data_IF_494679755072
#
_entry.id   IF_494679755072
#
_cell.length_a   1.000
_cell.length_b   1.000
_cell.length_c   1.000
_cell.angle_alpha   90.00
_cell.angle_beta   90.00
_cell.angle_gamma   90.00
#
_symmetry.space_group_name_H-M   'P 1'
#
loop_
_entity.id
_entity.type
_entity.pdbx_description
1 polymer ?
#
# COMPACT_ATOMS: atom_id res chain seq x y z
N UNK A 1 -7.42 5.99 4.16
CA UNK A 1 -6.50 4.64 4.12
C UNK A 1 -6.26 5.23 5.41
N UNK A 2 -5.48 6.22 5.11
CA UNK A 2 -4.37 6.42 6.63
C UNK A 2 -5.07 6.67 7.74
N UNK A 3 -6.68 6.84 7.74
CA UNK A 3 -7.27 6.90 8.89
C UNK A 3 -7.61 5.58 9.12
N UNK A 4 -7.24 4.40 9.19
CA UNK A 4 -7.84 2.86 9.02
C UNK A 4 -6.68 1.82 9.30
N UNK A 5 -5.23 2.42 8.79
CA UNK A 5 -4.29 2.24 8.71
C UNK A 5 -2.93 2.56 8.73
N UNK A 6 -1.72 2.55 9.41
CA UNK A 6 -0.52 3.12 9.86
C UNK A 6 -0.12 2.81 8.49
N UNK A 7 1.12 3.96 8.44
CA UNK A 7 1.93 3.56 7.46
C UNK A 7 3.32 2.43 7.63
N UNK A 8 3.44 1.76 8.84
CA UNK A 8 3.81 0.29 8.65
C UNK A 8 3.65 -0.56 8.53
N UNK A 9 2.09 -0.83 8.60
CA UNK A 9 1.27 -1.61 8.44
C UNK A 9 0.87 -1.82 6.68
N UNK A 10 0.41 -0.58 6.03
CA UNK A 10 0.25 -0.54 4.73
C UNK A 10 1.75 -0.57 3.95
N UNK A 11 2.96 -0.71 4.84
CA UNK A 11 4.24 -0.57 4.07
C UNK A 11 4.90 -2.43 3.97
N UNK A 12 3.86 -2.43 5.12
CA UNK A 12 4.26 -4.44 5.05
C UNK A 12 3.02 -5.41 4.57
N UNK A 13 1.86 -5.17 4.40
CA UNK A 13 0.82 -5.72 3.41
C UNK A 13 0.87 -5.48 1.93
N UNK A 14 -0.05 -6.24 1.20
CA UNK A 14 -0.16 -6.12 0.01
C UNK A 14 -1.51 -6.33 -0.48
N UNK A 15 -2.20 -5.93 -1.98
CA UNK A 15 -4.11 -6.13 -1.68
C UNK A 15 -3.97 -7.37 -2.18
N UNK A 16 -2.70 -8.38 -2.63
CA UNK A 16 -3.25 -9.52 -3.74
C UNK A 16 -2.13 -10.67 -2.85
N UNK A 17 -0.74 -10.82 -1.77
CA UNK A 17 -0.75 -11.63 -1.30
C UNK A 17 0.86 -12.26 -2.04
N UNK A 18 0.71 -11.80 -3.65
CA UNK A 18 1.67 -12.53 -4.45
C UNK A 18 3.11 -11.51 -4.38
N UNK A 19 3.91 -12.18 -4.74
CA UNK A 19 5.51 -11.99 -5.46
C UNK A 19 4.89 -10.90 -6.29
N UNK A 20 5.81 -9.94 -7.07
CA UNK A 20 5.76 -9.33 -8.47
C UNK A 20 6.55 -10.16 -9.12
N UNK A 21 6.30 -10.71 -10.51
CA UNK A 21 6.24 -11.59 -11.43
C UNK A 21 7.82 -11.79 -11.79
N UNK A 22 8.51 -10.64 -11.37
CA UNK A 22 9.54 -10.28 -11.49
C UNK A 22 11.00 -10.01 -10.43
N UNK A 23 10.30 -10.39 -9.09
CA UNK A 23 10.65 -10.13 -7.74
C UNK A 23 11.31 -12.18 -7.45
N UNK A 24 12.55 -12.04 -7.68
CA UNK A 24 13.54 -12.93 -7.86
C UNK A 24 13.91 -13.76 -6.27
N UNK A 25 13.87 -12.24 -4.74
CA UNK A 25 13.88 -12.49 -3.96
C UNK A 25 13.70 -13.74 -3.17
N UNK A 26 14.33 -14.01 -2.13
CA UNK A 26 13.91 -15.45 -1.13
C UNK A 26 12.61 -14.59 0.22
N UNK A 27 12.52 -13.27 -0.27
CA UNK A 27 11.40 -12.66 0.91
C UNK A 27 9.98 -13.30 0.89
N UNK A 28 9.58 -13.57 2.04
CA UNK A 28 8.19 -13.94 1.35
C UNK A 28 7.40 -12.92 1.26
N UNK A 29 6.50 -13.51 0.78
CA UNK A 29 5.26 -12.58 0.12
C UNK A 29 4.37 -11.37 1.24
N UNK A 30 4.20 -10.97 0.78
CA UNK A 30 3.65 -9.92 1.67
C UNK A 30 2.11 -10.56 2.07
N UNK A 31 1.68 -10.28 3.56
CA UNK A 31 0.10 -10.85 3.85
C UNK A 31 -0.68 -9.59 3.12
N UNK A 32 -1.81 -10.28 3.18
CA UNK A 32 -3.04 -9.59 2.19
C UNK A 32 -3.72 -8.37 3.27
N UNK A 33 -4.14 -7.44 2.70
CA UNK A 33 -5.05 -6.61 3.42
C UNK A 33 -6.28 -7.23 4.08
N UNK A 34 -6.81 -7.17 4.63
CA UNK A 34 -7.90 -8.01 5.15
C UNK A 34 -9.49 -7.18 3.75
N UNK A 35 -9.73 -8.43 3.99
CA UNK A 35 -10.77 -8.11 2.55
C UNK A 35 -12.30 -7.33 3.50
N UNK A 36 -12.53 -7.46 4.09
CA UNK A 36 -13.46 -6.93 4.63
C UNK A 36 -13.82 -5.56 4.24
N UNK A 37 -12.16 -4.79 4.87
CA UNK A 37 -11.77 -3.44 4.76
C UNK A 37 -11.62 -3.16 3.70
N UNK A 38 -11.16 -4.15 2.58
CA UNK A 38 -10.83 -3.61 1.06
C UNK A 38 -12.46 -3.35 0.31
N UNK A 39 -13.19 -4.17 1.10
CA UNK A 39 -14.45 -4.11 0.54
C UNK A 39 -14.96 -2.72 0.65
N UNK A 40 -14.96 -2.34 1.89
CA UNK A 40 -15.21 -1.06 2.77
C UNK A 40 -15.28 -0.11 2.38
N UNK A 41 -13.95 0.13 1.92
CA UNK A 41 -13.20 1.49 1.26
C UNK A 41 -13.98 0.99 -0.66
N UNK A 42 -14.04 0.30 -0.71
CA UNK A 42 -14.73 0.36 -2.49
C UNK A 42 -15.99 0.64 -2.38
N UNK A 43 -17.03 -0.11 -1.37
CA UNK A 43 -18.51 0.55 -1.23
C UNK A 43 -18.06 2.17 -1.08
N UNK A 44 -17.99 2.60 -0.17
CA UNK A 44 -17.17 3.87 0.31
C UNK A 44 -17.12 4.95 -0.82
N UNK A 45 -16.00 4.33 -1.71
CA UNK A 45 -15.14 5.77 -2.51
C UNK A 45 -16.23 5.48 -3.31
N UNK A 46 -17.17 4.19 -4.07
CA UNK A 46 -18.44 4.22 -5.33
C UNK A 46 -19.05 4.94 -5.04
N UNK A 47 -19.93 4.87 -3.78
CA UNK A 47 -20.71 5.77 -3.03
C UNK A 47 -20.98 6.62 -2.98
N UNK A 48 -19.59 7.50 -2.26
CA UNK A 48 -19.37 8.66 -2.26
C UNK A 48 -19.19 9.64 -3.70
N UNK A 49 -18.34 8.92 -4.57
CA UNK A 49 -18.16 9.73 -6.09
C UNK A 49 -19.99 9.79 -6.77
N UNK A 50 -20.20 8.08 -6.75
CA UNK A 50 -21.91 8.58 -7.50
C UNK A 50 -22.76 9.74 -7.20
N UNK A 51 -22.38 9.68 -5.21
CA UNK A 51 -23.51 10.95 -4.72
C UNK A 51 -22.63 12.17 -4.81
N UNK A 52 -21.66 12.51 -4.56
CA UNK A 52 -20.83 14.04 -5.08
C UNK A 52 -20.98 14.40 -6.68
N UNK A 53 -20.44 13.64 -7.56
CA UNK A 53 -20.26 13.83 -8.84
C UNK A 53 -21.13 12.97 -9.33
N UNK A 54 -22.03 12.62 -9.39
CA UNK A 54 -22.51 11.56 -10.43
C UNK A 54 -21.80 10.38 -11.16
N UNK A 55 -20.71 10.35 -10.76
CA UNK A 55 -19.61 9.26 -11.22
C UNK A 55 -19.58 7.61 -10.92
N UNK A 56 -19.29 6.71 -11.74
CA UNK A 56 -19.79 5.26 -11.33
C UNK A 56 -18.21 5.39 -11.89
N UNK A 57 -17.44 5.10 -10.48
CA UNK A 57 -16.23 4.18 -10.56
C UNK A 57 -16.02 2.64 -10.69
N UNK A 58 -15.65 1.78 -11.40
CA UNK A 58 -15.39 0.58 -11.26
C UNK A 58 -14.50 -0.06 -10.04
N UNK A 59 -14.81 -0.91 -9.44
CA UNK A 59 -14.07 -1.62 -8.37
C UNK A 59 -12.39 -1.63 -8.91
N UNK A 60 -12.52 -1.93 -9.84
CA UNK A 60 -10.75 -2.11 -10.28
C UNK A 60 -9.97 -1.05 -10.50
N UNK A 61 -10.30 0.17 -10.69
CA UNK A 61 -9.76 1.45 -10.18
C UNK A 61 -9.53 1.85 -9.06
N UNK A 62 -10.30 1.68 -7.83
CA UNK A 62 -10.13 1.73 -6.68
C UNK A 62 -9.12 0.54 -6.00
N UNK A 63 -9.03 -0.62 -6.42
CA UNK A 63 -7.98 -1.68 -6.05
C UNK A 63 -6.47 -1.39 -6.88
N UNK A 64 -6.82 -0.80 -8.13
CA UNK A 64 -5.14 -0.15 -8.56
C UNK A 64 -4.63 1.17 -7.37
N UNK A 65 -5.86 2.10 -7.30
CA UNK A 65 -5.31 3.29 -6.22
C UNK A 65 -4.46 3.03 -5.04
N UNK A 66 -5.67 1.75 -4.03
CA UNK A 66 -4.95 0.74 -3.38
C UNK A 66 -3.67 0.46 -3.27
N UNK A 67 -3.56 -0.35 -4.57
CA UNK A 67 -2.37 -0.82 -4.51
C UNK A 67 -0.93 -0.33 -4.63
N UNK A 68 -1.27 0.90 -5.87
CA UNK A 68 -0.53 2.30 -5.45
C UNK A 68 -0.21 2.64 -4.38
N UNK A 69 -1.02 3.11 -3.53
CA UNK A 69 -0.68 3.66 -2.50
C UNK A 69 0.01 2.29 -1.60
N UNK A 70 0.04 1.55 -1.40
CA UNK A 70 0.56 0.35 -0.62
C UNK A 70 1.93 0.10 -1.16
N UNK A 71 2.38 0.44 -2.21
CA UNK A 71 3.10 0.27 -3.37
C UNK A 71 4.20 1.75 -2.33
N UNK A 72 3.72 2.74 -2.94
CA UNK A 72 4.19 4.28 -2.34
C UNK A 72 4.49 3.79 -0.51
N UNK A 73 4.22 3.55 -0.21
CA UNK A 73 4.51 3.69 1.47
C UNK A 73 5.74 2.79 1.53
N UNK A 74 5.64 1.71 1.43
CA UNK A 74 6.80 0.59 0.79
C UNK A 74 7.99 1.42 0.35
N UNK A 75 8.15 2.39 -0.87
CA UNK A 75 8.68 2.60 -0.74
C UNK A 75 9.78 3.86 -0.01
N UNK A 76 8.31 4.69 0.56
CA UNK A 76 8.54 5.60 1.29
C UNK A 76 9.31 4.78 3.28
N UNK A 77 8.99 3.48 3.12
CA UNK A 77 9.96 3.01 4.24
C UNK A 77 11.17 3.22 3.93
N UNK A 78 11.32 2.45 2.86
CA UNK A 78 12.45 2.01 2.46
C UNK A 78 13.77 3.47 2.40
N UNK A 79 13.29 4.15 1.60
CA UNK A 79 14.08 5.02 2.29
C UNK A 79 14.13 5.96 3.06
N UNK A 80 13.26 5.48 4.37
CA UNK A 80 13.55 6.05 5.69
C UNK A 80 13.98 4.99 6.61
N UNK A 81 14.37 3.71 6.22
CA UNK A 81 15.35 2.62 6.68
C UNK A 81 16.82 3.15 6.43
N UNK A 82 16.91 3.45 4.90
CA UNK A 82 18.20 3.47 4.86
C UNK A 82 18.64 5.22 4.98
N UNK A 83 18.08 5.77 5.26
CA UNK A 83 18.48 7.28 6.28
C UNK A 83 19.07 6.75 7.33
N UNK A 84 17.94 5.89 8.10
CA UNK A 84 18.17 6.32 9.47
C UNK A 84 19.60 5.32 9.52
N UNK A 85 20.24 4.01 8.25
CA UNK A 85 21.32 2.80 8.19
C UNK A 85 22.40 4.37 8.06
N UNK A 86 22.42 5.01 7.53
CA UNK A 86 23.40 5.96 6.44
C UNK A 86 23.96 7.31 7.93
N UNK A 87 22.95 7.22 9.27
CA UNK A 87 23.37 8.12 10.10
C UNK A 87 23.86 7.10 11.41
N UNK A 88 24.04 5.83 11.41
CA UNK A 88 24.25 5.33 12.08
C UNK A 88 25.45 4.62 12.30
N UNK A 89 25.96 4.93 11.13
CA UNK A 89 27.59 4.73 10.55
C UNK A 89 28.22 6.05 9.65
N UNK A 90 28.66 6.30 10.71
CA UNK A 90 29.85 7.91 10.56
C UNK A 90 30.55 6.86 9.38
N UNK A 91 30.99 7.88 8.48
CA UNK A 91 31.82 7.28 7.38
C UNK A 91 33.45 7.10 8.49
N UNK A 92 33.92 5.86 8.27
CA UNK A 92 34.97 5.34 8.42
C UNK A 92 36.11 5.75 7.67
N UNK A 93 36.44 6.90 7.76
CA UNK A 93 37.58 7.65 6.78
C UNK A 93 38.63 7.01 7.47
#
# INVERSE_FOLDING_TARGET
MEDLWDRKFMSQHSLGGMKAKNDKSDTPAKPVLPPDSVQAIINYVTEFLRKQYTITLEPKHIRSAISTKLSTEKSAFKKRSSIVASAILPERS
#
